data_IF_076302135607
#
_entry.id   IF_076302135607
#
_cell.length_a   1.000
_cell.length_b   1.000
_cell.length_c   1.000
_cell.angle_alpha   90.00
_cell.angle_beta   90.00
_cell.angle_gamma   90.00
#
_symmetry.space_group_name_H-M   'P 1'
#
loop_
_entity.id
_entity.type
_entity.pdbx_description
1 polymer ?
#
# COMPACT_ATOMS: atom_id res chain seq x y z
N UNK A 1 -83.42 16.34 -8.54
CA UNK A 1 -82.30 16.17 -9.44
C UNK A 1 -81.32 16.90 -8.95
N UNK A 2 -80.20 15.68 -8.07
CA UNK A 2 -79.18 15.84 -7.65
C UNK A 2 -77.99 15.25 -8.31
N UNK A 3 -77.37 15.64 -8.42
CA UNK A 3 -76.13 15.42 -9.57
C UNK A 3 -74.82 15.49 -8.89
N UNK A 4 -74.37 14.22 -7.72
CA UNK A 4 -73.19 14.24 -6.85
C UNK A 4 -71.90 14.13 -8.13
N UNK A 5 -71.22 15.30 -8.11
CA UNK A 5 -69.38 15.48 -9.03
C UNK A 5 -68.93 14.27 -7.91
N UNK A 6 -68.37 13.17 -8.15
CA UNK A 6 -67.26 12.45 -7.93
C UNK A 6 -65.88 13.44 -8.26
N UNK A 7 -65.51 13.75 -6.99
CA UNK A 7 -63.69 13.76 -7.27
C UNK A 7 -62.81 12.62 -7.17
N UNK A 8 -62.11 12.57 -8.52
CA UNK A 8 -61.43 11.89 -8.84
C UNK A 8 -59.49 12.27 -7.88
N UNK A 9 -59.51 11.76 -6.87
CA UNK A 9 -58.44 11.84 -6.13
C UNK A 9 -57.06 11.48 -6.64
N UNK A 10 -56.00 12.29 -7.52
CA UNK A 10 -55.15 12.58 -7.87
C UNK A 10 -54.01 11.31 -6.63
N UNK A 11 -53.68 10.45 -7.11
CA UNK A 11 -52.22 9.52 -6.46
C UNK A 11 -51.66 10.45 -6.46
N UNK A 12 -50.61 10.55 -5.84
CA UNK A 12 -48.99 11.50 -5.87
C UNK A 12 -48.19 10.41 -6.09
N UNK A 13 -47.48 10.60 -7.11
CA UNK A 13 -46.53 10.28 -8.12
C UNK A 13 -45.76 9.52 -7.47
N UNK A 14 -45.16 8.52 -7.52
CA UNK A 14 -43.74 7.41 -7.68
C UNK A 14 -42.81 8.45 -7.04
N UNK A 15 -42.24 8.10 -5.63
CA UNK A 15 -41.42 9.03 -5.55
C UNK A 15 -40.30 7.47 -5.52
N UNK A 16 -39.75 7.53 -7.06
CA UNK A 16 -38.45 6.55 -7.47
C UNK A 16 -37.62 7.10 -6.53
N UNK A 17 -37.50 6.04 -5.74
CA UNK A 17 -35.64 6.26 -4.68
C UNK A 17 -35.14 6.10 -5.67
N UNK A 18 -34.49 7.43 -5.91
CA UNK A 18 -32.70 7.57 -6.37
C UNK A 18 -31.84 6.76 -5.58
N UNK A 19 -32.10 5.60 -5.41
CA UNK A 19 -30.97 5.03 -5.14
C UNK A 19 -29.40 5.46 -5.54
N UNK A 20 -29.02 6.71 -4.55
CA UNK A 20 -27.86 7.32 -4.78
C UNK A 20 -26.89 6.34 -4.78
N UNK A 21 -26.11 5.72 -5.83
CA UNK A 21 -25.08 5.18 -6.16
C UNK A 21 -23.62 5.77 -4.89
N UNK A 22 -23.37 5.17 -4.50
CA UNK A 22 -22.41 5.91 -3.08
C UNK A 22 -21.01 6.15 -4.13
N UNK A 23 -20.53 7.19 -4.19
CA UNK A 23 -19.38 8.07 -5.10
C UNK A 23 -18.20 7.36 -4.64
N UNK A 24 -17.91 6.98 -3.37
CA UNK A 24 -16.92 6.06 -2.36
C UNK A 24 -16.84 5.07 -2.99
N UNK A 25 -18.49 4.17 -2.71
CA UNK A 25 -18.27 2.74 -3.30
C UNK A 25 -18.18 2.59 -4.19
N UNK A 26 -18.42 3.31 -5.59
CA UNK A 26 -18.24 3.12 -7.05
C UNK A 26 -16.61 3.37 -7.55
N UNK A 27 -16.35 4.53 -6.66
CA UNK A 27 -14.73 4.42 -6.78
C UNK A 27 -13.88 3.20 -6.07
N UNK A 28 -14.32 2.85 -5.28
CA UNK A 28 -13.78 1.63 -4.81
C UNK A 28 -13.73 0.00 -5.15
N UNK A 29 -15.03 -0.01 -5.77
CA UNK A 29 -15.25 -1.18 -7.07
C UNK A 29 -14.30 -0.51 -8.86
N UNK A 30 -14.37 0.46 -8.90
CA UNK A 30 -13.38 0.48 -9.99
C UNK A 30 -11.90 0.45 -9.67
N UNK A 31 -10.95 0.69 -8.16
CA UNK A 31 -9.86 0.39 -8.36
C UNK A 31 -9.79 -1.16 -7.77
N UNK A 32 -10.56 -2.10 -7.56
CA UNK A 32 -10.54 -3.47 -7.43
C UNK A 32 -10.98 -4.14 -8.24
N UNK A 33 -11.42 -3.61 -9.59
CA UNK A 33 -11.05 -4.11 -10.71
C UNK A 33 -10.09 -3.86 -11.54
N UNK A 34 -9.56 -2.38 -11.54
CA UNK A 34 -8.21 -2.23 -11.95
C UNK A 34 -7.13 -2.71 -11.32
N UNK A 35 -7.06 -3.31 -10.27
CA UNK A 35 -6.24 -4.28 -9.51
C UNK A 35 -6.03 -5.76 -10.07
N UNK A 36 -6.87 -6.05 -10.31
CA UNK A 36 -7.36 -7.70 -11.36
C UNK A 36 -6.95 -7.34 -12.32
N UNK A 37 -7.14 -6.37 -13.41
CA UNK A 37 -6.96 -6.20 -14.40
C UNK A 37 -5.29 -5.70 -14.52
N UNK A 38 -4.68 -5.16 -13.97
CA UNK A 38 -3.28 -4.98 -14.06
C UNK A 38 -2.50 -5.95 -13.46
N UNK A 39 -3.37 -6.77 -12.33
CA UNK A 39 -2.47 -8.39 -11.91
C UNK A 39 -2.19 -8.97 -12.82
N UNK A 40 -3.08 -9.13 -13.80
CA UNK A 40 -3.43 -10.05 -15.05
C UNK A 40 -2.40 -9.91 -15.99
N UNK A 41 -2.49 -8.48 -16.04
CA UNK A 41 -2.33 -8.12 -17.91
C UNK A 41 -0.78 -7.64 -17.58
N UNK A 42 -0.64 -6.92 -16.60
CA UNK A 42 0.43 -5.99 -16.13
C UNK A 42 0.14 -4.45 -16.43
N UNK A 43 0.92 -3.57 -16.39
CA UNK A 43 0.55 -2.16 -16.64
C UNK A 43 -0.01 -1.82 -18.44
N UNK A 44 1.11 -2.06 -19.42
CA UNK A 44 1.28 -1.36 -20.71
C UNK A 44 -0.14 -2.44 -21.71
N UNK A 45 -0.58 -3.72 -21.53
CA UNK A 45 -1.44 -5.12 -21.95
C UNK A 45 -2.60 -4.48 -21.32
N UNK A 46 -3.15 -3.50 -20.28
CA UNK A 46 -4.36 -3.93 -19.96
C UNK A 46 -4.46 -2.29 -20.45
N UNK A 47 -6.37 -1.91 -20.12
CA UNK A 47 -7.50 -1.25 -21.08
C UNK A 47 -7.85 -0.57 -20.12
N UNK A 48 -8.91 0.72 -20.01
CA UNK A 48 -9.47 1.18 -19.13
C UNK A 48 -11.03 0.58 -19.53
N UNK A 49 -11.07 -0.09 -20.65
CA UNK A 49 -12.12 -0.60 -21.32
C UNK A 49 -12.68 -1.87 -20.50
N UNK A 50 -10.85 -2.54 -20.26
CA UNK A 50 -11.71 -3.88 -19.15
C UNK A 50 -11.61 -3.61 -18.05
N UNK A 51 -11.50 -2.48 -17.59
CA UNK A 51 -11.46 -2.06 -16.16
C UNK A 51 -12.93 -1.75 -16.06
N UNK A 52 -13.69 -1.04 -17.07
CA UNK A 52 -15.07 -0.74 -17.24
C UNK A 52 -15.57 -2.48 -16.82
N UNK A 53 -15.61 -3.44 -17.89
CA UNK A 53 -16.12 -4.45 -17.70
C UNK A 53 -16.41 -5.49 -16.76
N UNK A 54 -14.55 -5.41 -15.99
CA UNK A 54 -14.39 -5.84 -14.66
C UNK A 54 -15.13 -5.36 -13.28
N UNK A 55 -15.68 -4.16 -13.50
CA UNK A 55 -16.06 -3.10 -12.51
C UNK A 55 -17.58 -3.30 -12.51
N UNK A 56 -17.93 -3.48 -13.21
CA UNK A 56 -19.28 -3.68 -14.01
C UNK A 56 -19.86 -2.57 -13.21
N UNK A 57 -19.26 -0.97 -14.11
CA UNK A 57 -19.74 0.22 -14.08
C UNK A 57 -19.98 0.62 -15.49
N UNK A 58 -20.25 1.74 -15.35
CA UNK A 58 -20.59 2.61 -16.75
C UNK A 58 -18.91 3.62 -17.33
N UNK A 59 -18.97 3.07 -18.65
CA UNK A 59 -17.41 3.48 -18.95
C UNK A 59 -17.51 5.14 -18.71
N UNK A 60 -18.09 6.43 -18.50
CA UNK A 60 -18.54 7.44 -17.99
C UNK A 60 -18.41 7.72 -16.73
N UNK A 61 -18.55 6.63 -15.60
CA UNK A 61 -18.43 6.72 -14.28
C UNK A 61 -16.63 6.36 -14.23
N UNK A 62 -16.18 5.15 -14.97
CA UNK A 62 -15.02 5.42 -14.43
C UNK A 62 -14.27 6.34 -14.82
N UNK A 63 -14.64 6.97 -16.01
CA UNK A 63 -13.61 8.38 -16.69
C UNK A 63 -14.24 9.84 -15.55
N UNK A 64 -15.16 9.70 -15.04
CA UNK A 64 -15.46 10.74 -14.13
C UNK A 64 -14.38 10.35 -12.53
N UNK A 65 -14.51 9.60 -12.14
CA UNK A 65 -13.43 9.02 -11.02
C UNK A 65 -12.30 9.16 -11.81
N UNK A 66 -11.70 9.02 -13.07
CA UNK A 66 -10.16 9.04 -13.34
C UNK A 66 -10.27 8.97 -14.54
N UNK A 67 -9.49 10.00 -14.90
CA UNK A 67 -9.74 9.93 -16.50
C UNK A 67 -8.73 10.10 -17.61
N UNK A 68 -7.89 8.67 -16.74
CA UNK A 68 -7.29 7.87 -17.58
C UNK A 68 -6.36 6.86 -17.01
N UNK A 69 -5.59 5.67 -17.89
CA UNK A 69 -5.18 4.79 -17.09
C UNK A 69 -4.62 5.16 -15.68
N UNK A 70 -2.79 6.11 -16.28
CA UNK A 70 -2.27 6.77 -15.51
C UNK A 70 -2.56 7.01 -14.06
N UNK A 71 -3.91 7.81 -14.01
CA UNK A 71 -4.51 8.31 -13.08
C UNK A 71 -4.93 6.83 -11.59
N UNK A 72 -5.97 5.99 -12.36
CA UNK A 72 -6.15 4.56 -12.10
C UNK A 72 -4.70 4.13 -11.15
N UNK A 73 -3.81 4.24 -12.00
CA UNK A 73 -2.76 3.28 -11.49
C UNK A 73 -2.16 3.94 -10.15
N UNK A 74 -2.03 4.91 -10.23
CA UNK A 74 -1.81 6.15 -9.32
C UNK A 74 -2.45 6.06 -8.16
N UNK A 75 -3.59 6.05 -7.83
CA UNK A 75 -4.73 5.96 -6.91
C UNK A 75 -4.48 4.62 -6.43
N UNK A 76 -4.40 3.66 -7.50
CA UNK A 76 -3.73 2.29 -6.52
C UNK A 76 -2.27 2.08 -5.83
N UNK A 77 -1.54 2.59 -6.19
CA UNK A 77 -0.20 2.84 -5.93
C UNK A 77 -1.00 3.68 -3.87
N UNK A 78 -1.69 4.35 -4.36
CA UNK A 78 -1.69 5.88 -3.36
C UNK A 78 -2.25 4.63 -2.28
N UNK A 79 -3.67 3.98 -2.31
CA UNK A 79 -3.91 3.55 -1.78
C UNK A 79 -2.84 1.83 -1.08
N UNK A 80 -2.25 1.61 -1.59
CA UNK A 80 -1.22 0.40 -1.47
C UNK A 80 -0.36 1.10 -0.22
N UNK A 81 0.51 2.11 -0.68
CA UNK A 81 1.21 2.81 0.12
C UNK A 81 0.62 3.31 1.66
N UNK A 82 -0.73 3.81 1.51
CA UNK A 82 -1.57 4.07 2.69
C UNK A 82 -1.85 2.90 3.63
N UNK A 83 -2.11 2.08 3.08
CA UNK A 83 -2.01 0.68 3.68
C UNK A 83 -1.19 -0.19 4.51
N UNK A 84 0.32 -0.01 3.89
CA UNK A 84 1.64 -0.26 4.28
C UNK A 84 1.78 0.61 5.53
N UNK A 85 1.16 1.73 5.40
CA UNK A 85 1.95 2.68 6.38
C UNK A 85 0.80 2.85 7.60
N UNK A 86 -0.62 2.13 7.09
CA UNK A 86 -1.21 2.11 8.14
C UNK A 86 -0.58 0.92 9.21
N UNK A 87 -0.56 -0.40 8.52
CA UNK A 87 -0.28 -1.80 9.38
C UNK A 87 1.12 -1.46 9.49
N UNK A 88 2.10 -0.99 9.35
CA UNK A 88 3.42 -0.85 9.87
C UNK A 88 2.79 0.02 11.32
N UNK A 89 2.50 0.87 11.20
CA UNK A 89 2.22 2.23 12.28
C UNK A 89 1.20 1.37 13.28
N UNK A 90 0.38 0.83 12.91
CA UNK A 90 -0.20 -0.45 14.09
C UNK A 90 0.61 -1.32 14.53
N UNK A 91 1.59 -2.05 14.00
CA UNK A 91 2.53 -3.31 14.36
C UNK A 91 3.63 -2.45 15.36
N UNK A 92 4.02 -1.67 14.59
CA UNK A 92 5.39 -0.72 15.86
C UNK A 92 4.66 -0.56 16.90
N UNK A 93 3.51 0.83 16.86
CA UNK A 93 2.55 0.94 17.93
C UNK A 93 2.43 -0.20 19.17
N UNK A 94 2.35 -1.20 18.77
CA UNK A 94 1.69 -1.95 19.40
C UNK A 94 3.47 -2.75 20.97
N UNK A 95 4.34 -2.62 19.91
CA UNK A 95 5.78 -2.85 20.27
C UNK A 95 6.07 -2.23 21.44
N UNK A 96 6.31 -2.78 22.80
CA UNK A 96 7.33 -1.44 23.78
C UNK A 96 9.22 -1.49 23.58
N UNK A 97 9.85 -2.65 22.88
CA UNK A 97 11.03 -2.84 22.90
C UNK A 97 11.60 -1.86 21.05
N UNK A 98 12.22 -1.11 21.13
CA UNK A 98 13.12 -0.54 19.76
C UNK A 98 13.29 -1.61 19.12
N UNK A 99 13.96 -3.03 19.35
CA UNK A 99 14.30 -4.05 18.35
C UNK A 99 12.97 -4.91 18.41
N UNK A 100 12.26 -5.01 18.64
CA UNK A 100 10.58 -5.89 18.55
C UNK A 100 9.81 -4.76 17.62
N UNK A 101 10.30 -3.29 17.69
CA UNK A 101 9.30 -2.48 16.30
C UNK A 101 10.05 -2.49 15.05
N UNK A 102 11.57 -2.91 14.57
CA UNK A 102 11.65 -3.37 13.48
C UNK A 102 11.46 -4.53 13.01
N UNK A 103 11.48 -5.76 14.02
CA UNK A 103 11.00 -6.64 13.62
C UNK A 103 9.34 -6.61 13.26
N UNK A 104 8.18 -6.02 14.02
CA UNK A 104 6.82 -5.49 13.41
C UNK A 104 7.26 -5.07 12.28
N UNK A 105 7.75 -4.12 12.02
CA UNK A 105 7.51 -3.56 10.60
C UNK A 105 8.32 -4.36 9.38
N UNK A 106 9.31 -4.98 9.34
CA UNK A 106 9.56 -5.88 8.78
C UNK A 106 8.61 -6.84 8.39
N UNK A 107 8.29 -7.87 9.37
CA UNK A 107 7.00 -8.63 9.30
C UNK A 107 6.38 -7.89 8.32
N UNK A 108 5.86 -6.97 8.72
CA UNK A 108 4.42 -6.66 8.08
C UNK A 108 4.69 -6.07 6.54
N UNK A 109 5.94 -5.65 6.31
CA UNK A 109 6.29 -5.11 5.14
C UNK A 109 6.32 -6.16 4.08
N UNK A 110 6.82 -7.65 4.79
CA UNK A 110 6.30 -9.33 4.28
C UNK A 110 5.54 -9.37 3.97
N UNK A 111 4.67 -9.45 4.88
CA UNK A 111 3.19 -9.66 4.61
C UNK A 111 2.38 -8.44 3.58
N UNK A 112 2.12 -7.85 3.47
CA UNK A 112 1.77 -6.59 2.71
C UNK A 112 2.29 -7.26 1.19
N UNK A 113 3.36 -7.13 0.75
CA UNK A 113 3.98 -7.47 -0.34
C UNK A 113 4.18 -8.25 -1.20
N UNK A 114 3.78 -9.32 0.00
CA UNK A 114 3.33 -11.07 -0.12
C UNK A 114 1.85 -11.31 -0.59
N UNK A 115 1.20 -10.75 -0.03
CA UNK A 115 -0.43 -10.71 0.20
C UNK A 115 -0.87 -10.16 -1.53
N UNK A 116 -0.01 -9.00 -2.02
CA UNK A 116 -0.04 -7.96 -3.12
C UNK A 116 1.00 -8.29 -4.27
N UNK A 117 2.00 -9.28 -3.98
CA UNK A 117 2.58 -9.28 -4.96
C UNK A 117 2.48 -9.00 -6.53
N UNK A 118 1.96 -9.31 -6.90
CA UNK A 118 1.66 -8.60 -8.28
C UNK A 118 1.01 -7.97 -8.42
N UNK A 119 0.53 -6.80 -7.68
CA UNK A 119 0.85 -5.10 -8.00
C UNK A 119 2.04 -4.78 -7.31
N UNK A 120 2.69 -5.08 -6.43
CA UNK A 120 3.93 -4.59 -6.35
C UNK A 120 4.95 -5.10 -7.25
N UNK A 121 4.74 -6.23 -7.78
CA UNK A 121 5.75 -6.61 -9.09
C UNK A 121 5.77 -5.51 -10.54
N UNK A 122 3.87 -4.73 -10.37
CA UNK A 122 4.04 -3.97 -11.59
C UNK A 122 4.51 -2.37 -10.51
N UNK A 123 4.17 -2.32 -10.01
CA UNK A 123 4.63 -0.65 -9.09
C UNK A 123 6.29 -0.90 -9.00
N UNK A 124 7.12 -2.17 -8.42
CA UNK A 124 8.25 -1.65 -8.39
C UNK A 124 9.30 -1.86 -9.22
N UNK A 125 9.00 -3.08 -10.35
CA UNK A 125 9.50 -3.20 -11.69
C UNK A 125 8.92 -2.80 -13.08
N UNK A 126 7.57 -2.75 -13.20
CA UNK A 126 7.29 -2.72 -14.74
C UNK A 126 6.89 -0.82 -14.78
N UNK A 127 6.88 -0.47 -13.58
CA UNK A 127 6.45 1.19 -13.73
C UNK A 127 7.27 2.05 -14.06
N UNK A 128 8.99 1.21 -13.93
CA UNK A 128 10.21 1.81 -13.75
C UNK A 128 10.19 1.99 -15.43
N UNK A 129 10.79 3.49 -15.58
CA UNK A 129 11.05 4.29 -16.94
C UNK A 129 9.51 3.99 -17.96
N UNK A 130 8.52 3.95 -17.16
CA UNK A 130 7.15 4.86 -17.71
C UNK A 130 7.28 6.41 -17.68
N UNK A 131 8.40 7.01 -17.87
CA UNK A 131 8.48 8.57 -17.61
C UNK A 131 8.44 9.18 -16.14
N UNK A 132 8.39 10.37 -16.88
CA UNK A 132 8.84 11.58 -15.32
C UNK A 132 7.55 11.40 -14.49
N UNK A 133 6.40 11.12 -14.62
CA UNK A 133 5.70 11.36 -13.45
C UNK A 133 5.61 9.90 -12.69
N UNK A 134 5.45 8.39 -13.45
CA UNK A 134 5.97 7.59 -12.85
C UNK A 134 7.26 7.78 -11.74
N UNK A 135 8.15 8.29 -12.37
CA UNK A 135 9.65 8.34 -11.60
C UNK A 135 9.20 9.28 -10.20
N UNK A 136 8.71 10.72 -10.65
CA UNK A 136 8.34 11.28 -9.23
C UNK A 136 7.24 10.77 -8.39
N UNK A 137 6.35 9.91 -8.76
CA UNK A 137 5.42 8.95 -7.89
C UNK A 137 6.35 8.32 -7.07
N UNK A 138 7.37 7.52 -7.67
CA UNK A 138 8.10 6.90 -6.89
C UNK A 138 9.06 7.07 -6.09
N UNK A 139 9.86 8.23 -6.11
CA UNK A 139 10.41 9.77 -5.20
C UNK A 139 9.62 9.47 -4.00
N UNK A 140 8.01 10.25 -4.42
CA UNK A 140 7.41 11.05 -3.23
C UNK A 140 7.42 9.93 -2.20
N UNK A 141 6.95 8.46 -2.98
CA UNK A 141 6.78 6.94 -1.85
C UNK A 141 8.15 7.04 -1.05
N UNK A 142 9.32 6.75 -1.48
CA UNK A 142 10.31 6.48 -1.09
C UNK A 142 10.35 7.57 -0.19
N UNK A 143 10.23 8.91 -0.31
CA UNK A 143 10.74 10.15 0.71
C UNK A 143 9.19 9.93 1.98
N UNK A 144 8.35 9.52 1.44
CA UNK A 144 7.33 9.61 2.47
C UNK A 144 7.56 8.36 3.29
N UNK A 145 7.80 6.97 3.14
CA UNK A 145 8.79 5.74 4.08
C UNK A 145 9.94 5.78 4.49
N UNK A 146 10.48 6.65 3.92
CA UNK A 146 11.68 7.15 4.34
C UNK A 146 11.57 8.12 6.04
N UNK A 147 10.55 9.03 5.68
CA UNK A 147 10.11 9.95 6.67
C UNK A 147 9.87 9.24 7.67
N UNK A 148 8.62 7.98 7.82
CA UNK A 148 8.45 7.38 8.81
C UNK A 148 9.20 6.61 9.33
N UNK A 149 10.37 5.92 9.04
CA UNK A 149 12.12 5.30 9.51
C UNK A 149 12.53 6.35 10.13
N UNK A 150 12.61 7.64 9.70
CA UNK A 150 13.49 8.95 10.12
C UNK A 150 12.68 8.64 11.65
N UNK A 151 11.31 9.33 11.80
CA UNK A 151 10.48 9.55 12.84
C UNK A 151 10.87 8.48 13.73
N UNK A 152 10.86 7.23 13.76
CA UNK A 152 11.25 6.06 14.45
C UNK A 152 12.62 6.39 15.21
N UNK A 153 13.59 6.59 14.01
CA UNK A 153 15.00 6.61 14.41
C UNK A 153 14.69 7.92 15.75
N UNK A 154 14.30 8.99 15.36
CA UNK A 154 14.77 10.11 16.10
C UNK A 154 13.93 9.76 17.73
N UNK A 155 13.19 9.09 17.42
CA UNK A 155 12.07 8.96 19.03
C UNK A 155 13.65 7.82 19.53
N UNK A 156 14.05 6.89 19.10
CA UNK A 156 14.92 5.86 19.50
C UNK A 156 16.27 6.54 20.09
N UNK A 157 17.11 7.49 19.28
CA UNK A 157 17.80 8.54 19.85
C UNK A 157 17.47 9.62 21.10
N UNK A 158 16.79 9.92 20.84
CA UNK A 158 15.90 10.85 21.63
C UNK A 158 15.81 10.16 23.76
N UNK A 159 15.21 9.09 23.18
CA UNK A 159 15.37 8.06 24.36
C UNK A 159 16.86 7.29 24.84
N UNK A 160 17.85 7.50 23.92
CA UNK A 160 18.98 6.86 23.88
C UNK A 160 19.42 5.34 23.82
N UNK A 161 18.32 4.98 23.06
CA UNK A 161 18.13 3.51 22.54
C UNK A 161 19.40 3.41 21.64
N UNK A 162 19.35 4.04 21.14
CA UNK A 162 20.49 3.96 19.19
C UNK A 162 21.29 5.00 19.45
N UNK A 163 22.69 5.27 18.79
CA UNK A 163 23.26 6.36 18.48
C UNK A 163 23.49 6.27 17.03
N UNK A 164 22.51 7.15 16.40
CA UNK A 164 22.73 7.60 15.22
C UNK A 164 23.46 8.78 14.47
N UNK A 165 24.58 9.42 14.23
CA UNK A 165 24.54 10.35 13.60
C UNK A 165 23.86 11.48 12.83
N UNK A 166 23.22 10.59 11.68
CA UNK A 166 22.52 11.47 10.92
C UNK A 166 21.21 10.34 10.95
N UNK A 167 20.22 10.61 11.08
CA UNK A 167 18.66 9.44 11.29
C UNK A 167 18.18 10.15 9.68
N UNK A 168 18.07 10.52 9.00
CA UNK A 168 17.35 11.06 7.87
C UNK A 168 18.51 10.02 6.77
N UNK A 169 20.13 10.25 6.57
CA UNK A 169 20.34 9.61 5.74
C UNK A 169 20.45 7.88 6.32
N UNK A 170 20.21 7.59 7.22
CA UNK A 170 20.19 6.26 7.75
C UNK A 170 18.72 5.77 7.16
N UNK A 171 17.78 6.43 7.60
CA UNK A 171 16.21 6.09 7.02
C UNK A 171 16.27 5.77 5.58
N UNK A 172 17.63 6.54 4.72
CA UNK A 172 17.57 6.31 2.94
C UNK A 172 17.93 5.11 2.98
N UNK A 173 19.27 4.87 3.99
CA UNK A 173 19.79 3.77 3.43
C UNK A 173 19.28 2.64 3.70
N UNK A 174 18.18 2.65 5.25
CA UNK A 174 17.46 1.40 5.33
C UNK A 174 15.97 1.39 4.13
N UNK A 175 15.94 2.33 3.76
CA UNK A 175 14.90 2.79 2.83
C UNK A 175 15.18 1.93 1.29
N UNK A 176 16.89 2.26 0.80
CA UNK A 176 17.35 1.91 -0.06
C UNK A 176 17.13 0.11 0.22
N UNK A 177 17.87 -0.57 0.98
CA UNK A 177 18.15 -1.74 1.51
C UNK A 177 16.78 -2.74 1.13
N UNK A 178 15.97 -2.22 2.17
CA UNK A 178 14.66 -3.06 1.77
C UNK A 178 14.34 -2.76 0.65
N UNK A 179 14.28 -1.74 0.02
CA UNK A 179 13.18 -1.71 -1.31
C UNK A 179 14.37 -2.77 -2.13
N UNK A 180 15.03 -2.68 -2.27
CA UNK A 180 16.03 -3.53 -3.50
C UNK A 180 15.62 -5.49 -2.87
N UNK A 181 15.45 -5.32 -1.54
CA UNK A 181 15.35 -6.80 -1.35
C UNK A 181 13.76 -7.44 -1.37
N UNK A 182 12.67 -6.32 -1.05
CA UNK A 182 11.39 -6.97 -1.90
C UNK A 182 11.46 -6.41 -3.46
N UNK A 183 11.84 -5.56 -4.11
CA UNK A 183 12.47 -5.64 -5.63
C UNK A 183 12.39 -7.41 -6.08
N UNK A 184 13.67 -7.49 -5.34
CA UNK A 184 14.07 -9.54 -5.60
C UNK A 184 13.22 -10.08 -5.47
N UNK A 185 12.47 -10.20 -4.10
CA UNK A 185 11.75 -11.32 -3.80
C UNK A 185 10.50 -10.97 -4.37
N UNK A 186 10.02 -9.95 -4.92
CA UNK A 186 8.33 -9.84 -5.44
C UNK A 186 9.04 -10.35 -6.96
N UNK A 187 10.10 -10.36 -7.37
CA UNK A 187 10.08 -10.73 -8.43
C UNK A 187 10.88 -12.16 -8.85
N UNK A 188 11.42 -12.91 -8.34
CA UNK A 188 11.92 -14.19 -8.28
C UNK A 188 10.93 -15.31 -7.03
N UNK A 189 10.44 -14.69 -5.96
CA UNK A 189 10.15 -15.17 -4.78
C UNK A 189 11.44 -15.57 -3.99
N UNK A 190 12.30 -15.45 -4.00
CA UNK A 190 13.70 -15.96 -3.74
C UNK A 190 14.52 -14.94 -3.37
N UNK A 191 15.28 -15.27 -2.17
CA UNK A 191 15.53 -15.54 -1.03
C UNK A 191 13.67 -15.63 -0.21
N UNK A 192 13.94 -16.79 0.66
CA UNK A 192 12.76 -17.10 1.86
C UNK A 192 12.47 -16.16 2.14
N UNK A 193 10.82 -15.39 3.05
CA UNK A 193 10.68 -14.55 3.63
C UNK A 193 11.20 -14.74 5.13
N UNK A 194 11.40 -15.78 5.48
CA UNK A 194 12.19 -16.05 6.86
C UNK A 194 13.58 -15.99 6.57
N UNK A 195 14.34 -15.60 5.69
CA UNK A 195 15.65 -15.70 5.43
C UNK A 195 16.02 -14.04 5.37
N UNK A 196 14.93 -13.18 4.35
CA UNK A 196 15.07 -12.24 4.32
C UNK A 196 14.79 -11.20 5.83
N UNK A 197 13.67 -11.75 6.35
CA UNK A 197 13.43 -11.54 7.92
C UNK A 197 14.64 -11.29 8.88
N UNK A 198 15.56 -12.40 8.93
CA UNK A 198 17.00 -12.45 9.91
C UNK A 198 17.88 -11.90 8.95
N UNK A 199 17.82 -11.51 7.88
CA UNK A 199 19.13 -10.63 7.39
C UNK A 199 19.09 -9.43 7.17
N UNK A 200 17.83 -9.17 6.91
CA UNK A 200 17.69 -7.11 7.09
C UNK A 200 17.54 -7.30 8.84
N UNK A 201 16.78 -7.48 9.40
CA UNK A 201 16.83 -7.27 10.80
C UNK A 201 17.80 -7.15 10.93
N UNK A 202 19.22 -7.99 11.52
CA UNK A 202 20.83 -7.99 11.69
C UNK A 202 21.29 -6.93 11.19
N UNK A 203 21.17 -6.92 9.18
CA UNK A 203 21.38 -5.50 8.80
C UNK A 203 21.45 -4.06 9.82
N UNK A 204 19.92 -3.69 9.88
CA UNK A 204 19.17 -2.80 10.16
C UNK A 204 20.20 -2.41 11.35
N UNK A 205 19.85 -3.61 12.01
CA UNK A 205 19.83 -3.02 13.86
C UNK A 205 21.54 -2.78 13.93
N UNK A 206 22.58 -3.31 13.20
CA UNK A 206 23.60 -3.33 13.59
C UNK A 206 23.91 -2.49 12.98
N UNK A 207 23.55 -1.81 11.96
CA UNK A 207 24.05 -0.33 10.91
C UNK A 207 23.55 1.04 12.31
N UNK A 208 23.10 0.53 13.11
CA UNK A 208 22.61 1.88 14.31
C UNK A 208 23.12 1.37 15.64
N UNK A 209 24.30 0.54 15.89
CA UNK A 209 24.94 0.33 17.18
C UNK A 209 24.24 -0.97 17.50
N UNK A 210 23.44 -1.05 17.50
CA UNK A 210 22.50 -2.59 18.23
C UNK A 210 23.32 -3.65 17.91
N UNK A 211 23.89 -3.94 19.07
CA UNK A 211 24.10 -5.60 19.70
C UNK A 211 23.38 -6.69 19.67
N UNK A 212 23.10 -7.79 18.53
CA UNK A 212 22.40 -8.14 19.46
C UNK A 212 23.38 -9.45 19.75
N UNK A 213 22.92 -9.97 21.46
CA UNK A 213 23.30 -10.82 21.92
C UNK A 213 22.98 -11.95 21.37
N UNK A 214 24.11 -12.86 20.99
CA UNK A 214 23.97 -13.89 20.61
C UNK A 214 23.21 -14.98 22.04
N UNK A 215 21.84 -15.12 21.28
CA UNK A 215 21.23 -15.93 23.07
C UNK A 215 22.72 -17.70 22.18
N UNK A 216 22.91 -17.66 23.26
CA UNK A 216 23.72 -19.06 23.19
C UNK A 216 22.49 -20.15 23.04
N UNK A 217 22.63 -21.32 22.63
CA UNK A 217 21.93 -22.33 23.28
C UNK A 217 21.79 -22.92 24.31
N UNK A 218 20.73 -22.85 25.13
CA UNK A 218 21.16 -23.20 26.65
C UNK A 218 21.35 -24.94 25.94
N UNK A 219 22.85 -25.07 26.89
CA UNK A 219 23.31 -26.49 26.47
C UNK A 219 22.26 -27.49 27.60
N UNK A 220 21.82 -28.19 26.60
CA UNK A 220 20.98 -29.30 27.75
C UNK A 220 22.12 -30.21 28.51
N UNK A 221 22.29 -30.18 29.22
CA UNK A 221 23.22 -30.99 30.66
C UNK A 221 22.37 -32.12 31.24
#
# INVERSE_FOLDING_TARGET
MNTVRKKLTRQPADQRESSGRDPDATRGRILDAALKVFAQKGYHDSSVDEIVAESNTSKGSVYFHFPNKQALFFALVDKFAALLEKRANEAISREKAGINRVDAALRTILEVFGQYRPLAKIMLVQAVGLGTAFEQKRMELHDQFAALIQRYLDEAVAVGDVRVPDTRLTAYAWMGAINEIIIRWVYTGEPSAEHIMKTLRSLLLQSIGYTLEQTEPENER
#
